data_IF_005350383221
#
_entry.id   IF_005350383221
#
_cell.length_a   1.000
_cell.length_b   1.000
_cell.length_c   1.000
_cell.angle_alpha   90.00
_cell.angle_beta   90.00
_cell.angle_gamma   90.00
#
_symmetry.space_group_name_H-M   'P 1'
#
loop_
_entity.id
_entity.type
_entity.pdbx_description
1 polymer ?
#
# COMPACT_ATOMS: atom_id res chain seq x y z
N UNK A 1 16.79 -18.79 -3.25
CA UNK A 1 15.59 -18.76 -3.48
C UNK A 1 14.43 -19.04 -2.72
N UNK A 2 15.21 -19.48 -1.62
CA UNK A 2 14.37 -19.28 0.11
C UNK A 2 13.33 -18.40 0.28
N UNK A 3 14.19 -17.40 0.12
CA UNK A 3 13.68 -15.87 0.39
C UNK A 3 12.54 -14.92 -0.05
N UNK A 4 12.35 -15.81 -1.90
CA UNK A 4 11.58 -15.78 -2.60
C UNK A 4 10.02 -16.38 -2.79
N UNK A 5 10.58 -17.49 -2.09
CA UNK A 5 9.48 -18.27 -2.15
C UNK A 5 8.48 -17.98 -0.80
N UNK A 6 9.53 -17.49 0.40
CA UNK A 6 8.97 -16.86 1.66
C UNK A 6 7.73 -16.06 1.72
N UNK A 7 8.73 -15.25 0.63
CA UNK A 7 7.45 -14.16 0.30
C UNK A 7 6.56 -13.86 -0.48
N UNK A 8 6.69 -14.87 -1.37
CA UNK A 8 5.45 -14.96 -2.39
C UNK A 8 4.25 -15.85 -1.35
N UNK A 9 4.67 -16.97 -0.46
CA UNK A 9 3.91 -17.33 0.28
C UNK A 9 2.99 -16.57 1.46
N UNK A 10 4.03 -15.60 1.46
CA UNK A 10 3.57 -14.87 3.15
C UNK A 10 2.58 -13.51 2.09
N UNK A 11 3.17 -13.50 1.18
CA UNK A 11 1.99 -12.42 0.14
C UNK A 11 1.00 -12.93 -0.08
N UNK A 12 0.87 -14.31 -0.44
CA UNK A 12 -0.58 -15.36 -0.73
C UNK A 12 -1.34 -15.12 0.35
N UNK A 13 -0.68 -15.56 1.55
CA UNK A 13 -1.69 -15.90 2.84
C UNK A 13 -2.22 -14.54 2.88
N UNK A 14 -1.15 -13.42 2.92
CA UNK A 14 -2.06 -11.90 3.10
C UNK A 14 -2.96 -11.47 2.69
N UNK A 15 -2.66 -11.71 1.08
CA UNK A 15 -3.86 -11.50 0.41
C UNK A 15 -5.04 -12.24 0.81
N UNK A 16 -4.88 -13.75 0.25
CA UNK A 16 -6.14 -14.71 1.22
C UNK A 16 -6.90 -14.14 2.14
N UNK A 17 -6.30 -13.75 3.35
CA UNK A 17 -6.71 -13.02 4.32
C UNK A 17 -7.65 -11.72 4.43
N UNK A 18 -6.87 -10.83 3.13
CA UNK A 18 -7.62 -9.89 2.79
C UNK A 18 -8.60 -10.05 2.03
N UNK A 19 -8.42 -10.90 1.37
CA UNK A 19 -10.09 -11.40 0.67
C UNK A 19 -11.05 -12.01 1.67
N UNK A 20 -10.78 -12.45 2.77
CA UNK A 20 -11.53 -13.34 3.75
C UNK A 20 -12.61 -11.65 4.05
N UNK A 21 -11.57 -10.90 4.78
CA UNK A 21 -11.81 -9.79 5.35
C UNK A 21 -12.51 -8.69 4.57
N UNK A 22 -12.52 -8.38 3.43
CA UNK A 22 -13.37 -8.03 1.78
C UNK A 22 -14.81 -8.69 2.26
N UNK A 23 -14.72 -9.96 2.03
CA UNK A 23 -15.94 -10.61 1.79
C UNK A 23 -16.85 -10.24 3.13
N UNK A 24 -16.16 -10.59 4.40
CA UNK A 24 -17.09 -10.28 5.63
C UNK A 24 -17.53 -8.61 5.13
N UNK A 25 -16.95 -7.94 4.74
CA UNK A 25 -17.24 -6.56 5.38
C UNK A 25 -18.65 -6.20 4.11
N UNK A 26 -18.43 -6.86 3.30
CA UNK A 26 -19.78 -6.80 1.82
C UNK A 26 -20.82 -7.29 2.92
N UNK A 27 -20.41 -8.80 3.46
CA UNK A 27 -21.26 -9.59 4.23
C UNK A 27 -22.48 -8.56 5.24
N UNK A 28 -21.53 -7.53 5.94
CA UNK A 28 -22.29 -6.81 7.00
C UNK A 28 -22.80 -5.76 6.67
N UNK A 29 -22.32 -4.98 5.03
CA UNK A 29 -22.95 -3.63 4.74
C UNK A 29 -23.87 -4.01 3.48
N UNK A 30 -24.19 -5.29 2.82
CA UNK A 30 -25.10 -5.80 1.44
C UNK A 30 -25.05 -7.22 2.31
N UNK A 31 -26.73 -7.29 2.39
CA UNK A 31 -27.44 -8.90 1.90
C UNK A 31 -27.76 -9.33 0.55
N UNK A 32 -27.44 -8.70 -0.03
CA UNK A 32 -28.42 -8.47 -1.82
C UNK A 32 -27.37 -7.71 -2.67
N UNK A 33 -26.72 -8.42 -3.59
CA UNK A 33 -27.43 -9.70 -4.33
C UNK A 33 -27.30 -10.93 -3.21
N UNK A 34 -27.73 -12.05 -3.39
CA UNK A 34 -26.97 -13.01 -2.77
C UNK A 34 -25.83 -13.53 -3.68
N UNK A 35 -24.72 -13.95 -2.11
CA UNK A 35 -23.74 -13.97 -2.27
C UNK A 35 -23.18 -15.74 -2.92
N UNK A 36 -22.54 -16.12 -4.25
CA UNK A 36 -21.96 -16.97 -4.42
C UNK A 36 -20.87 -17.46 -3.79
N UNK A 37 -20.66 -19.07 -3.90
CA UNK A 37 -19.66 -19.22 -3.53
C UNK A 37 -18.44 -18.76 -4.51
N UNK A 38 -18.82 -18.96 -5.83
CA UNK A 38 -18.07 -18.70 -7.41
C UNK A 38 -17.61 -16.97 -7.16
N UNK A 39 -18.50 -16.10 -6.81
CA UNK A 39 -17.52 -15.10 -6.51
C UNK A 39 -17.04 -14.78 -5.10
N UNK A 40 -17.35 -15.10 -4.01
CA UNK A 40 -16.19 -15.55 -2.96
C UNK A 40 -14.90 -15.96 -2.89
N UNK A 41 -14.70 -17.09 -3.94
CA UNK A 41 -13.52 -17.90 -4.74
C UNK A 41 -12.75 -17.33 -5.09
N UNK A 42 -13.66 -16.34 -6.15
CA UNK A 42 -12.93 -14.98 -6.96
C UNK A 42 -12.00 -14.27 -6.12
N UNK A 43 -12.89 -13.35 -5.35
CA UNK A 43 -12.70 -12.36 -4.54
C UNK A 43 -11.36 -12.75 -3.78
N UNK A 44 -11.32 -13.95 -2.75
CA UNK A 44 -10.24 -14.25 -2.43
C UNK A 44 -8.51 -14.53 -3.34
N UNK A 45 -9.55 -15.67 -4.23
CA UNK A 45 -8.18 -15.72 -5.59
C UNK A 45 -7.21 -14.60 -6.16
N UNK A 46 -8.15 -13.75 -6.36
CA UNK A 46 -7.73 -12.44 -6.83
C UNK A 46 -6.83 -11.16 -5.71
N UNK A 47 -7.37 -11.42 -4.36
CA UNK A 47 -7.03 -11.21 -3.66
C UNK A 47 -5.46 -11.59 -3.10
N UNK A 48 -5.93 -13.05 -3.12
CA UNK A 48 -4.03 -13.94 -2.89
C UNK A 48 -3.48 -13.62 -4.00
N UNK A 49 -3.82 -13.51 -5.26
CA UNK A 49 -2.60 -13.04 -6.30
C UNK A 49 -2.08 -11.51 -6.22
N UNK A 50 -3.12 -10.87 -5.52
CA UNK A 50 -2.43 -9.72 -5.57
C UNK A 50 -1.49 -9.73 -4.43
N UNK A 51 -2.21 -10.12 -3.23
CA UNK A 51 -0.31 -10.03 -2.39
C UNK A 51 0.98 -11.03 -2.95
N UNK A 52 0.22 -11.99 -3.31
CA UNK A 52 1.62 -13.01 -3.96
C UNK A 52 2.38 -12.50 -5.03
N UNK A 53 2.18 -11.39 -5.95
CA UNK A 53 2.62 -10.21 -6.68
C UNK A 53 3.35 -9.26 -5.80
N UNK A 54 2.89 -8.98 -4.59
CA UNK A 54 3.82 -7.43 -3.92
C UNK A 54 4.33 -8.51 -2.78
N UNK A 55 4.22 -9.53 -1.94
CA UNK A 55 4.86 -10.31 -1.52
C UNK A 55 6.43 -10.84 -2.39
N UNK A 56 6.26 -11.24 -3.76
CA UNK A 56 7.56 -11.64 -4.85
C UNK A 56 8.25 -9.89 -5.12
N UNK A 57 7.72 -8.59 -5.41
CA UNK A 57 8.33 -7.57 -5.60
C UNK A 57 9.18 -7.23 -4.25
N UNK A 58 8.65 -7.15 -2.97
CA UNK A 58 9.08 -6.98 -1.72
C UNK A 58 10.34 -7.94 -1.58
N UNK A 59 10.45 -9.08 -1.76
CA UNK A 59 11.17 -9.99 -1.80
C UNK A 59 12.39 -9.97 -2.64
N UNK A 60 11.71 -9.83 -4.09
CA UNK A 60 12.90 -8.93 -5.18
C UNK A 60 13.54 -8.30 -5.27
N UNK A 61 12.92 -7.09 -4.27
CA UNK A 61 13.73 -5.42 -4.14
C UNK A 61 14.62 -5.85 -2.85
N UNK A 62 14.50 -6.37 -1.78
CA UNK A 62 15.60 -6.97 -1.04
C UNK A 62 16.99 -7.64 -1.22
N UNK A 63 16.95 -8.27 -2.56
CA UNK A 63 18.02 -9.10 -2.85
C UNK A 63 18.13 -8.50 -4.41
N UNK A 64 18.01 -7.07 -4.50
CA UNK A 64 18.42 -6.55 -5.56
C UNK A 64 18.01 -6.19 -7.11
N UNK A 65 17.29 -7.50 -7.39
CA UNK A 65 16.72 -7.68 -8.82
C UNK A 65 15.84 -6.92 -9.62
N UNK A 66 15.92 -7.03 -10.64
CA UNK A 66 15.36 -5.86 -11.31
C UNK A 66 13.74 -5.15 -11.25
N UNK A 67 13.40 -3.80 -11.42
CA UNK A 67 11.73 -3.26 -11.63
C UNK A 67 11.17 -3.67 -12.65
N UNK A 68 11.72 -5.09 -13.04
CA UNK A 68 10.40 -5.52 -14.11
C UNK A 68 9.46 -6.35 -13.28
N UNK A 69 10.19 -7.20 -12.51
CA UNK A 69 8.81 -7.75 -11.35
C UNK A 69 8.40 -7.35 -10.56
N UNK A 70 7.82 -5.60 -10.92
CA UNK A 70 6.81 -5.04 -10.54
C UNK A 70 5.43 -5.70 -11.24
N UNK A 71 5.61 -5.94 -12.65
CA UNK A 71 4.43 -6.74 -13.70
C UNK A 71 4.27 -7.87 -12.53
N UNK A 72 4.36 -8.12 -11.54
CA UNK A 72 4.01 -9.76 -11.10
C UNK A 72 2.79 -9.48 -10.19
N UNK A 73 2.44 -7.87 -10.18
CA UNK A 73 1.17 -7.18 -9.40
C UNK A 73 0.44 -7.34 -10.50
N UNK A 74 0.47 -7.28 -11.76
CA UNK A 74 -0.72 -6.95 -12.68
C UNK A 74 -1.83 -7.84 -12.69
N UNK A 75 -1.11 -8.93 -12.27
CA UNK A 75 -2.89 -10.19 -12.73
C UNK A 75 -3.47 -9.90 -11.62
N UNK A 76 -3.00 -9.27 -10.41
CA UNK A 76 -4.11 -9.26 -9.15
C UNK A 76 -4.64 -7.63 -9.24
N UNK A 77 -4.35 -6.93 -10.26
CA UNK A 77 -5.20 -5.84 -10.67
C UNK A 77 -6.65 -6.28 -11.36
N UNK A 78 -7.17 -7.00 -11.35
CA UNK A 78 -8.18 -8.05 -12.22
C UNK A 78 -8.96 -7.46 -10.77
N UNK A 79 -8.69 -7.79 -9.84
CA UNK A 79 -10.04 -7.32 -8.55
C UNK A 79 -10.34 -6.10 -8.64
N UNK A 80 -9.42 -5.16 -9.02
CA UNK A 80 -10.39 -3.74 -9.22
C UNK A 80 -11.20 -3.77 -10.64
N UNK A 81 -11.31 -4.20 -11.68
CA UNK A 81 -12.22 -3.75 -12.67
C UNK A 81 -13.58 -4.02 -12.36
N UNK A 82 -14.19 -4.23 -10.94
CA UNK A 82 -15.93 -4.44 -10.14
C UNK A 82 -15.59 -3.27 -9.21
N UNK A 83 -16.53 -3.91 -8.23
CA UNK A 83 -16.66 -2.71 -7.08
C UNK A 83 -15.33 -2.42 -6.69
N UNK A 84 -14.46 -2.94 -6.64
CA UNK A 84 -12.66 -2.79 -5.88
C UNK A 84 -12.43 -1.63 -6.98
N UNK A 85 -12.93 -1.13 -7.93
CA UNK A 85 -12.46 0.10 -8.55
C UNK A 85 -11.89 1.22 -7.67
N UNK A 86 -12.88 1.47 -6.72
CA UNK A 86 -13.01 2.50 -5.82
C UNK A 86 -11.97 2.46 -5.01
N UNK A 87 -11.07 1.62 -4.63
CA UNK A 87 -10.08 1.26 -3.90
C UNK A 87 -8.64 1.30 -4.64
N UNK A 88 -8.91 1.20 -5.92
CA UNK A 88 -7.63 1.17 -7.04
C UNK A 88 -7.06 2.76 -6.36
N UNK A 89 -7.44 3.87 -6.96
CA UNK A 89 -6.64 4.43 -6.53
C UNK A 89 -5.94 4.62 -5.06
N UNK A 90 -6.52 4.44 -3.95
CA UNK A 90 -5.74 4.14 -2.54
C UNK A 90 -4.56 2.96 -2.97
N UNK A 91 -4.74 1.97 -3.88
CA UNK A 91 -3.51 1.19 -4.17
C UNK A 91 -2.54 1.36 -4.85
N UNK A 92 -3.20 2.06 -6.02
CA UNK A 92 -1.84 2.70 -7.14
C UNK A 92 -1.04 3.86 -6.65
N UNK A 93 -1.66 5.00 -5.84
CA UNK A 93 -1.21 6.12 -5.57
C UNK A 93 -0.83 6.40 -3.80
N UNK A 94 -1.63 5.39 -2.98
CA UNK A 94 -2.05 5.91 -1.68
C UNK A 94 0.39 5.33 -0.91
N UNK A 95 0.81 4.13 -1.85
CA UNK A 95 2.10 4.20 -1.03
C UNK A 95 2.65 4.67 -0.80
N UNK A 96 2.94 6.25 -1.50
CA UNK A 96 4.14 7.34 -0.85
C UNK A 96 3.65 7.76 0.52
N UNK A 97 2.09 7.51 1.12
CA UNK A 97 2.18 7.74 2.08
C UNK A 97 3.02 7.37 3.59
N UNK A 98 2.88 5.95 2.83
CA UNK A 98 4.45 5.04 4.09
C UNK A 98 5.63 4.99 4.19
N UNK A 99 5.55 5.44 2.86
CA UNK A 99 7.19 4.58 2.22
C UNK A 99 8.44 5.93 1.65
N UNK A 100 7.94 6.91 1.67
CA UNK A 100 8.95 7.58 0.81
C UNK A 100 9.42 9.26 1.94
N UNK A 101 10.54 9.18 1.57
CA UNK A 101 11.12 10.27 2.27
C UNK A 101 11.04 11.91 2.34
N UNK A 102 9.22 12.18 1.02
CA UNK A 102 9.18 13.14 0.77
C UNK A 102 7.72 13.90 1.43
N UNK A 103 7.77 15.36 1.52
CA UNK A 103 6.93 15.80 2.48
C UNK A 103 5.57 16.05 1.34
N UNK A 104 6.01 16.39 0.55
CA UNK A 104 4.92 16.06 -1.38
C UNK A 104 4.54 14.97 -0.74
N UNK A 105 5.49 14.35 -1.75
CA UNK A 105 4.36 12.95 -1.77
C UNK A 105 3.68 11.74 -0.96
N UNK A 106 4.45 12.03 0.37
CA UNK A 106 3.56 12.27 1.88
C UNK A 106 2.13 12.32 2.00
N UNK A 107 2.09 13.78 1.33
CA UNK A 107 0.15 14.19 1.18
C UNK A 107 0.06 14.02 -0.44
N UNK A 108 0.28 13.64 -0.74
CA UNK A 108 -0.21 13.30 -2.27
C UNK A 108 -0.67 11.46 -1.72
N UNK A 109 0.14 11.34 -1.10
CA UNK A 109 -0.34 9.50 -1.02
C UNK A 109 -1.59 9.61 0.43
N UNK A 110 -1.40 10.61 1.44
CA UNK A 110 -2.77 10.85 2.04
C UNK A 110 -4.01 11.54 1.20
N UNK A 111 -3.64 12.32 0.61
CA UNK A 111 -4.75 13.01 0.11
C UNK A 111 -5.20 12.34 -0.91
N UNK A 112 -4.72 11.21 -1.52
CA UNK A 112 -5.33 10.07 -2.51
C UNK A 112 -6.33 8.97 -1.52
N UNK A 113 -5.57 8.98 -0.51
CA UNK A 113 -6.63 7.79 0.52
C UNK A 113 -7.84 8.61 1.16
N UNK A 114 -7.37 10.06 1.60
CA UNK A 114 -8.67 10.86 1.87
C UNK A 114 -10.04 11.01 1.08
N UNK A 115 -9.05 11.32 -0.34
CA UNK A 115 -9.87 11.41 -1.95
C UNK A 115 -10.84 10.50 -2.24
N UNK A 116 -10.40 9.25 -2.00
CA UNK A 116 -11.15 7.85 -2.16
C UNK A 116 -12.03 7.54 -0.92
N UNK A 117 -11.67 7.80 0.16
CA UNK A 117 -12.79 7.88 1.01
C UNK A 117 -13.94 8.96 1.06
N UNK A 118 -13.66 10.03 0.92
CA UNK A 118 -14.68 11.34 0.79
C UNK A 118 -15.63 10.89 -0.69
N UNK A 119 -14.72 10.33 -1.50
CA UNK A 119 -15.56 10.24 -2.69
C UNK A 119 -16.39 8.85 -2.52
N UNK A 120 -16.14 8.02 -1.62
CA UNK A 120 -17.01 6.75 -1.59
C UNK A 120 -18.52 7.26 -0.65
N UNK A 121 -18.39 8.05 0.70
CA UNK A 121 -18.83 8.85 1.43
C UNK A 121 -19.93 9.46 0.65
N UNK A 122 -18.92 10.50 -0.39
CA UNK A 122 -20.06 11.09 -1.80
C UNK A 122 -21.35 10.27 -2.51
N UNK A 123 -20.68 8.85 -2.61
CA UNK A 123 -21.33 8.11 -3.79
C UNK A 123 -22.44 7.45 -3.16
N UNK A 124 -22.58 7.31 -1.47
CA UNK A 124 -23.24 6.31 -0.62
C UNK A 124 -24.24 7.65 -0.08
N UNK A 125 -24.09 9.38 0.15
CA UNK A 125 -24.69 10.45 0.71
C UNK A 125 -25.71 10.77 -0.77
N UNK A 126 -25.26 11.09 -1.75
CA UNK A 126 -25.45 11.38 -2.86
C UNK A 126 -25.96 10.94 -3.85
N UNK A 127 -26.09 9.55 -4.31
CA UNK A 127 -26.11 8.89 -5.58
C UNK A 127 -26.90 7.45 -4.38
N UNK A 128 -27.82 7.76 -4.03
CA UNK A 128 -28.50 6.48 -3.01
C UNK A 128 -29.64 5.88 -4.73
N UNK A 129 -29.17 4.40 -4.60
CA UNK A 129 -29.63 3.54 -5.13
C UNK A 129 -31.34 3.70 -5.01
N UNK A 130 -31.51 3.86 -6.14
CA UNK A 130 -33.42 4.07 -6.93
C UNK A 130 -34.33 2.98 -6.19
N UNK A 131 -35.04 3.44 -5.27
CA UNK A 131 -35.71 2.79 -4.49
C UNK A 131 -35.29 1.84 -3.00
N UNK A 132 -34.15 1.92 -2.74
CA UNK A 132 -32.99 1.63 -1.42
C UNK A 132 -33.89 2.41 -0.38
N UNK A 133 -34.10 2.28 0.73
CA UNK A 133 -34.58 3.18 1.80
C UNK A 133 -33.19 3.58 2.20
N UNK A 134 -33.28 5.36 3.07
CA UNK A 134 -32.36 5.68 3.25
C UNK A 134 -31.48 5.22 4.38
N UNK A 135 -29.94 5.55 3.94
CA UNK A 135 -29.12 4.12 5.15
C UNK A 135 -28.97 5.12 6.23
N UNK A 136 -29.25 3.83 7.53
CA UNK A 136 -29.19 4.71 8.38
C UNK A 136 -27.67 5.35 8.57
N UNK A 137 -27.33 5.88 9.85
CA UNK A 137 -26.12 6.94 10.80
C UNK A 137 -25.44 5.33 10.71
N UNK A 138 -25.43 4.82 11.02
CA UNK A 138 -24.90 3.11 11.55
C UNK A 138 -24.17 2.70 10.21
N UNK A 139 -25.25 2.25 9.26
CA UNK A 139 -24.58 1.82 7.87
C UNK A 139 -24.04 2.44 6.87
N UNK A 140 -23.53 3.94 7.47
CA UNK A 140 -22.67 5.02 7.10
C UNK A 140 -21.48 4.54 7.43
N UNK A 141 -21.21 4.33 8.63
CA UNK A 141 -20.34 4.29 9.34
C UNK A 141 -19.70 2.85 9.26
N UNK A 142 -20.31 2.14 9.46
CA UNK A 142 -20.16 1.10 9.11
C UNK A 142 -19.50 0.61 7.85
N UNK A 143 -19.68 1.13 6.55
CA UNK A 143 -19.05 1.24 5.19
C UNK A 143 -18.09 2.09 5.34
N UNK A 144 -17.90 3.31 5.92
CA UNK A 144 -16.86 4.61 5.64
C UNK A 144 -15.48 3.52 6.62
N UNK A 145 -16.02 2.93 8.05
CA UNK A 145 -14.48 2.56 8.10
C UNK A 145 -14.24 1.25 7.77
N UNK A 146 -15.09 0.00 7.65
CA UNK A 146 -14.35 -0.60 6.71
C UNK A 146 -13.49 -0.31 5.53
N UNK A 147 -14.52 0.76 4.33
CA UNK A 147 -13.55 1.11 3.39
C UNK A 147 -12.49 1.65 3.78
N UNK A 148 -12.12 2.23 4.80
CA UNK A 148 -11.32 3.51 5.15
C UNK A 148 -10.30 2.10 5.62
N UNK A 149 -10.21 1.21 6.74
CA UNK A 149 -9.46 0.14 7.05
C UNK A 149 -8.67 -1.03 5.40
N UNK A 150 -10.16 -1.18 4.24
CA UNK A 150 -9.47 -1.19 3.45
C UNK A 150 -8.51 -0.68 2.49
N UNK A 151 -9.06 0.45 2.37
CA UNK A 151 -7.84 1.48 2.13
C UNK A 151 -6.41 2.22 2.20
N UNK A 152 -6.68 2.05 3.32
CA UNK A 152 -5.56 2.17 4.19
C UNK A 152 -4.28 0.84 4.38
N UNK A 153 -5.13 -0.46 3.90
CA UNK A 153 -4.39 -1.67 4.13
C UNK A 153 -3.41 -1.50 2.55
N UNK A 154 -4.12 -1.32 1.36
CA UNK A 154 -4.14 -1.47 0.15
C UNK A 154 -2.91 -0.58 -0.05
N UNK A 155 -2.92 0.95 0.58
CA UNK A 155 -2.08 2.20 0.47
C UNK A 155 -0.75 1.32 1.29
N UNK A 156 -0.48 1.14 2.33
CA UNK A 156 0.23 0.01 2.92
C UNK A 156 0.77 -1.09 1.81
N UNK A 157 0.36 -2.14 0.88
CA UNK A 157 0.95 -3.02 0.62
C UNK A 157 1.47 -2.33 -0.62
N UNK A 158 1.02 -1.30 -0.94
CA UNK A 158 1.52 -0.42 -2.52
C UNK A 158 2.61 0.10 -1.91
N UNK A 159 3.12 0.64 -0.63
CA UNK A 159 4.33 0.72 -0.10
C UNK A 159 5.28 -0.01 -0.35
N UNK A 160 5.26 -1.03 -0.06
CA UNK A 160 6.05 -2.71 -0.48
C UNK A 160 6.47 -2.31 -1.69
N UNK A 161 6.02 -2.26 -2.67
CA UNK A 161 6.06 -2.41 -4.12
C UNK A 161 6.80 -1.35 -4.53
N UNK A 162 6.41 -0.05 -3.67
CA UNK A 162 8.01 1.49 -4.29
C UNK A 162 8.31 1.76 -3.63
N UNK A 163 8.79 0.87 -2.36
CA UNK A 163 9.90 1.21 -1.45
C UNK A 163 11.30 0.90 -2.52
N UNK A 164 12.29 2.30 -2.47
CA UNK A 164 13.65 2.14 -2.98
C UNK A 164 14.57 1.44 -1.74
N UNK A 165 15.30 0.76 -2.43
CA UNK A 165 16.61 0.08 -1.50
C UNK A 165 16.65 1.32 -0.81
N UNK A 166 17.09 1.48 0.40
CA UNK A 166 17.79 2.83 0.91
C UNK A 166 19.33 1.82 0.53
N UNK A 167 20.03 2.85 -0.20
CA UNK A 167 21.16 3.02 -0.51
C UNK A 167 22.19 2.80 0.62
N UNK A 168 22.67 1.98 0.85
CA UNK A 168 24.10 1.72 1.30
C UNK A 168 25.28 2.69 0.72
N UNK A 169 24.79 3.87 0.98
CA UNK A 169 25.85 4.75 0.87
C UNK A 169 26.79 5.27 1.86
N UNK A 170 26.61 4.48 2.73
CA UNK A 170 27.32 4.86 4.29
C UNK A 170 28.34 3.95 4.56
N UNK A 171 28.65 3.07 3.22
CA UNK A 171 29.86 2.23 3.34
C UNK A 171 31.46 2.87 2.65
N UNK A 172 31.19 3.86 1.97
CA UNK A 172 32.65 4.03 1.05
C UNK A 172 33.16 5.37 1.80
N UNK A 173 32.81 5.53 3.17
CA UNK A 173 33.41 6.96 3.61
C UNK A 173 34.34 6.95 4.68
N UNK A 174 34.82 5.64 4.79
CA UNK A 174 35.99 5.05 6.34
C UNK A 174 36.42 4.17 5.88
N UNK A 175 37.10 4.17 4.60
CA UNK A 175 38.31 3.36 4.13
C UNK A 175 38.88 4.08 2.38
N UNK A 176 39.32 5.18 3.23
CA UNK A 176 40.92 5.69 1.90
C UNK A 176 41.35 6.74 3.12
N UNK A 177 41.57 6.65 4.29
CA UNK A 177 43.17 7.47 4.58
C UNK A 177 42.84 7.31 5.93
N UNK A 178 43.74 6.09 6.29
CA UNK A 178 44.46 6.38 7.69
C UNK A 178 45.71 7.85 7.57
N UNK A 179 44.89 8.68 8.09
CA UNK A 179 45.73 10.02 8.54
C UNK A 179 45.47 10.57 9.74
N UNK A 180 46.18 10.20 10.72
CA UNK A 180 46.26 11.06 12.05
C UNK A 180 47.15 12.28 11.62
N UNK A 181 45.97 13.45 11.68
CA UNK A 181 45.92 14.66 11.52
C UNK A 181 45.70 15.47 13.20
N UNK A 182 46.18 15.45 14.44
CA UNK A 182 46.02 16.27 15.18
C UNK A 182 46.01 17.78 14.58
N UNK A 183 45.22 18.26 14.46
CA UNK A 183 45.49 20.38 14.47
C UNK A 183 45.13 20.55 15.53
N UNK A 184 46.15 20.92 16.86
CA UNK A 184 46.53 21.54 17.24
C UNK A 184 46.63 23.04 16.62
N UNK A 185 46.35 23.77 16.72
CA UNK A 185 46.97 25.02 16.83
C UNK A 185 46.96 25.98 15.17
N UNK A 186 45.45 26.48 14.95
CA UNK A 186 45.36 28.06 14.36
C UNK A 186 44.27 28.96 15.54
N UNK A 187 44.94 28.86 16.48
CA UNK A 187 44.03 30.45 17.18
C UNK A 187 45.14 31.56 17.10
N UNK A 188 46.17 31.66 16.58
CA UNK A 188 47.26 32.83 16.11
C UNK A 188 46.96 33.52 15.09
N UNK A 189 45.60 34.09 14.71
CA UNK A 189 45.67 35.36 13.59
C UNK A 189 44.05 36.44 13.96
N UNK A 190 43.83 37.24 14.96
CA UNK A 190 43.60 37.82 15.30
C UNK A 190 43.85 39.42 16.28
N UNK A 191 45.37 39.14 16.36
CA UNK A 191 45.85 40.28 16.67
C UNK A 191 46.30 41.33 15.96
N UNK A 192 45.94 42.49 15.49
CA UNK A 192 46.34 43.42 14.45
C UNK A 192 46.07 43.83 12.96
N UNK A 193 44.65 44.11 13.05
CA UNK A 193 44.88 45.64 12.48
C UNK A 193 43.45 46.51 13.32
#
# INVERSE_FOLDING_TARGET
MTALLRGAGLGLALGAVWGVLARIWMRLITTDPEFSWAGTLAIIGFSALLGLGVGLVHASRRTGRSRWWTLAVVPGLVLFMSPGMLLAPAFLLGGPAFGVRGRLLRVVGVLTIVGTLALALYLVLFMPDPGAEDPSFGDVLVFEVGFAVLAVALAWASSLVWQRKASAVQGHALGADGGVVAVAGVHDRLVGQ
#
